data_IF_104700394506
#
_entry.id   IF_104700394506
#
_cell.length_a   1.000
_cell.length_b   1.000
_cell.length_c   1.000
_cell.angle_alpha   90.00
_cell.angle_beta   90.00
_cell.angle_gamma   90.00
#
_symmetry.space_group_name_H-M   'P 1'
#
loop_
_entity.id
_entity.type
_entity.pdbx_description
1 polymer ?
#
# COMPACT_ATOMS: atom_id res chain seq x y z
N UNK A 1 -7.28 -10.86 -13.38
CA UNK A 1 -8.51 -10.99 -14.04
C UNK A 1 -8.17 -9.53 -14.08
N UNK A 2 -8.89 -8.55 -15.44
CA UNK A 2 -9.93 -7.58 -15.26
C UNK A 2 -11.37 -7.87 -15.53
N UNK A 3 -11.93 -7.90 -14.98
CA UNK A 3 -13.67 -8.01 -14.62
C UNK A 3 -14.47 -6.24 -15.28
N UNK A 4 -13.67 -5.53 -15.25
CA UNK A 4 -14.43 -4.36 -15.42
C UNK A 4 -13.72 -3.52 -16.56
N UNK A 5 -14.44 -2.41 -16.76
CA UNK A 5 -14.04 -1.42 -17.89
C UNK A 5 -12.71 -0.67 -17.07
N UNK A 6 -12.77 -0.41 -15.38
CA UNK A 6 -12.23 0.26 -15.11
C UNK A 6 -10.92 0.00 -14.15
N UNK A 7 -11.27 -1.46 -14.14
CA UNK A 7 -9.86 -2.27 -13.70
C UNK A 7 -8.93 -2.61 -14.92
N UNK A 8 -9.72 -2.88 -15.81
CA UNK A 8 -8.88 -2.72 -17.42
C UNK A 8 -8.02 -1.10 -17.63
N UNK A 9 -8.82 -0.22 -17.51
CA UNK A 9 -8.03 1.24 -17.86
C UNK A 9 -6.99 1.31 -16.66
N UNK A 10 -7.41 1.03 -15.28
CA UNK A 10 -6.03 1.43 -14.47
C UNK A 10 -4.80 0.55 -14.72
N UNK A 11 -5.44 -1.04 -14.80
CA UNK A 11 -4.25 -1.71 -15.91
C UNK A 11 -3.05 -1.08 -17.18
N UNK A 12 -4.00 -0.49 -17.95
CA UNK A 12 -3.44 -0.03 -19.10
C UNK A 12 -2.05 1.14 -18.45
N UNK A 13 -2.68 1.86 -17.70
CA UNK A 13 -2.48 3.06 -16.93
C UNK A 13 -0.53 2.62 -16.23
N UNK A 14 -1.05 1.61 -15.40
CA UNK A 14 0.20 1.07 -14.54
C UNK A 14 0.71 0.19 -15.04
N UNK A 15 0.69 -1.15 -16.23
CA UNK A 15 1.61 -1.68 -16.81
C UNK A 15 2.14 -1.54 -18.20
N UNK A 16 0.90 -0.52 -19.07
CA UNK A 16 1.51 -0.06 -20.57
C UNK A 16 1.53 1.23 -20.48
N UNK A 17 1.24 1.95 -20.11
CA UNK A 17 1.48 3.21 -20.29
C UNK A 17 2.67 4.39 -19.36
N UNK A 18 2.22 3.94 -18.63
CA UNK A 18 2.98 4.97 -17.68
C UNK A 18 3.84 4.82 -16.52
N UNK A 19 3.52 3.09 -15.78
CA UNK A 19 4.45 2.58 -15.00
C UNK A 19 5.09 3.74 -13.54
N UNK A 20 4.33 4.34 -12.94
CA UNK A 20 4.65 5.31 -11.86
C UNK A 20 5.29 4.53 -11.05
N UNK A 21 6.37 5.32 -10.45
CA UNK A 21 7.34 4.92 -9.33
C UNK A 21 6.19 4.87 -7.56
N UNK A 22 5.36 5.48 -7.34
CA UNK A 22 4.43 5.43 -6.64
C UNK A 22 2.88 5.44 -7.08
N UNK A 23 2.07 4.36 -6.46
CA UNK A 23 0.98 3.52 -6.79
C UNK A 23 0.18 4.03 -5.04
N UNK A 24 -0.65 5.31 -4.66
CA UNK A 24 -1.77 5.21 -3.86
C UNK A 24 -3.35 5.27 -3.74
N UNK A 25 -3.28 3.95 -3.37
CA UNK A 25 -4.74 3.44 -2.91
C UNK A 25 -5.69 3.66 -2.03
N UNK A 26 -6.59 4.58 -2.10
CA UNK A 26 -6.97 5.09 -0.75
C UNK A 26 -8.11 3.62 -0.40
N UNK A 27 -8.70 3.31 0.79
CA UNK A 27 -9.59 3.06 1.24
C UNK A 27 -10.45 3.34 2.24
N UNK A 28 -11.55 3.01 2.90
CA UNK A 28 -12.74 3.32 4.05
C UNK A 28 -13.05 1.83 4.04
N UNK A 29 -13.21 1.20 5.44
CA UNK A 29 -13.18 2.38 6.59
C UNK A 29 -12.08 1.43 7.43
N UNK A 30 -11.15 1.99 8.05
CA UNK A 30 -9.75 1.63 9.21
C UNK A 30 -9.79 0.65 9.94
N UNK A 31 -9.12 0.10 10.07
CA UNK A 31 -9.20 -0.91 11.47
C UNK A 31 -9.94 -0.34 12.85
N UNK A 32 -10.40 -1.32 13.72
CA UNK A 32 -11.12 -0.28 14.89
C UNK A 32 -9.93 0.10 15.85
N UNK A 33 -10.61 1.33 16.13
CA UNK A 33 -9.73 2.66 17.13
C UNK A 33 -8.41 3.23 16.50
N UNK A 34 -8.15 2.59 14.91
CA UNK A 34 -7.24 3.36 14.08
C UNK A 34 -8.16 5.04 13.30
N UNK A 35 -7.70 5.90 13.64
CA UNK A 35 -8.00 6.67 12.51
C UNK A 35 -7.71 6.89 11.07
N UNK A 36 -6.60 5.77 10.73
CA UNK A 36 -5.91 5.72 10.05
C UNK A 36 -4.53 4.67 9.39
N UNK A 37 -4.87 3.50 9.03
CA UNK A 37 -3.68 2.50 8.89
C UNK A 37 -3.10 3.22 7.73
N UNK A 38 -1.69 3.08 8.08
CA UNK A 38 -0.51 3.07 6.70
C UNK A 38 0.02 2.25 6.64
N UNK A 39 1.00 1.54 5.70
CA UNK A 39 2.30 0.82 5.35
C UNK A 39 3.26 1.26 6.80
N UNK A 40 4.11 0.36 7.05
CA UNK A 40 4.35 -0.95 6.34
C UNK A 40 3.77 -1.67 7.00
N UNK A 41 3.05 -2.90 5.99
CA UNK A 41 2.61 -4.06 6.09
C UNK A 41 2.97 -4.94 7.06
N UNK A 42 2.34 -6.46 7.57
CA UNK A 42 2.90 -7.54 8.59
C UNK A 42 3.90 -8.13 7.81
N UNK A 43 5.10 -8.33 8.83
CA UNK A 43 5.77 -9.89 7.74
C UNK A 43 5.34 -10.95 8.12
N UNK A 44 6.31 -11.99 7.41
CA UNK A 44 6.77 -12.13 6.35
C UNK A 44 6.49 -11.41 5.16
N UNK A 45 7.06 -10.58 4.32
CA UNK A 45 6.99 -10.09 2.91
C UNK A 45 7.30 -10.87 1.92
N UNK A 46 6.43 -10.98 0.66
CA UNK A 46 5.99 -12.04 -0.35
C UNK A 46 7.71 -12.21 -1.10
N UNK A 47 8.56 -13.03 -1.07
CA UNK A 47 9.55 -13.21 -1.42
C UNK A 47 9.52 -13.33 -3.27
N UNK A 48 8.60 -13.03 -3.91
CA UNK A 48 8.69 -13.29 -5.38
C UNK A 48 8.75 -11.82 -6.19
N UNK A 49 9.07 -10.57 -5.03
CA UNK A 49 9.14 -9.31 -5.89
C UNK A 49 10.49 -8.80 -5.25
N UNK A 50 11.22 -7.79 -6.06
CA UNK A 50 12.62 -7.26 -5.95
C UNK A 50 12.54 -6.92 -3.76
N UNK A 51 13.23 -7.49 -3.21
CA UNK A 51 13.27 -6.91 -1.46
C UNK A 51 13.47 -5.65 -1.86
N UNK A 52 13.72 -4.51 -2.55
CA UNK A 52 13.70 -3.36 -2.57
C UNK A 52 12.66 -2.66 -2.28
N UNK A 53 11.29 -3.26 -2.96
CA UNK A 53 10.16 -3.04 -3.25
C UNK A 53 9.55 -2.61 -1.48
N UNK A 54 9.78 -3.72 -0.78
CA UNK A 54 8.73 -3.74 0.71
C UNK A 54 9.68 -2.89 1.24
N UNK A 55 11.48 -2.58 1.14
CA UNK A 55 12.20 -1.70 1.96
C UNK A 55 11.69 -0.21 1.10
N UNK A 56 11.27 0.02 0.25
CA UNK A 56 10.73 1.60 -0.59
C UNK A 56 9.49 2.05 0.51
N UNK A 57 8.64 0.58 0.50
CA UNK A 57 7.45 0.71 1.10
C UNK A 57 7.56 1.05 2.52
N UNK A 58 8.49 0.66 3.17
CA UNK A 58 8.84 0.36 4.78
C UNK A 58 9.20 2.37 4.90
N UNK A 59 10.11 2.81 4.29
CA UNK A 59 10.50 4.49 3.75
C UNK A 59 9.48 5.39 3.59
N UNK A 60 8.81 4.99 2.75
CA UNK A 60 7.66 6.05 2.50
C UNK A 60 6.82 5.79 3.39
N UNK A 61 6.47 5.04 3.85
CA UNK A 61 4.90 4.54 4.96
C UNK A 61 5.80 5.15 6.21
N UNK A 62 7.08 5.35 6.93
CA UNK A 62 7.61 5.48 8.27
C UNK A 62 7.38 7.14 7.67
N UNK A 63 8.13 7.70 6.80
CA UNK A 63 8.05 9.28 6.24
C UNK A 63 6.48 9.85 6.63
N UNK A 64 5.28 9.21 5.85
CA UNK A 64 4.06 9.39 6.29
C UNK A 64 3.54 9.19 7.71
N UNK A 65 3.79 8.52 8.97
CA UNK A 65 3.62 8.54 9.95
C UNK A 65 4.68 9.50 10.97
N UNK A 66 5.87 9.75 10.53
CA UNK A 66 6.35 10.98 11.34
C UNK A 66 5.93 12.11 11.08
N UNK A 67 5.24 12.19 9.94
CA UNK A 67 4.63 13.40 10.07
C UNK A 67 3.45 13.51 10.48
N UNK A 68 2.79 12.73 10.90
CA UNK A 68 1.23 12.58 11.59
C UNK A 68 1.99 12.95 13.46
N UNK A 69 2.96 11.89 13.54
CA UNK A 69 3.31 12.27 14.69
C UNK A 69 4.05 13.63 15.09
N UNK A 70 4.83 14.37 14.30
CA UNK A 70 5.17 15.38 14.47
C UNK A 70 4.21 16.62 14.55
N UNK A 71 3.31 16.37 13.95
CA UNK A 71 1.82 17.24 13.80
C UNK A 71 0.64 17.32 14.98
N UNK A 72 1.16 16.20 16.38
CA UNK A 72 0.43 15.58 17.05
C UNK A 72 -0.75 15.19 16.79
N UNK A 73 -0.99 14.08 15.11
CA UNK A 73 -1.70 13.55 15.16
C UNK A 73 -2.07 12.14 15.63
N UNK A 74 -2.58 11.37 16.36
CA UNK A 74 -2.95 10.39 17.19
C UNK A 74 -3.58 9.73 16.28
N UNK A 75 -3.55 8.43 16.50
CA UNK A 75 -4.38 7.42 15.67
C UNK A 75 -4.17 6.61 14.29
N UNK A 76 -3.09 6.61 14.07
CA UNK A 76 -2.14 6.15 12.69
C UNK A 76 -1.76 5.06 13.05
N UNK A 77 -1.99 3.53 12.84
CA UNK A 77 -1.70 2.10 12.93
C UNK A 77 -0.89 1.71 11.49
N UNK A 78 -0.14 1.00 11.98
CA UNK A 78 1.03 0.04 11.14
C UNK A 78 1.08 -0.90 11.13
N UNK A 79 1.77 -2.03 10.99
CA UNK A 79 2.16 -3.61 11.19
C UNK A 79 0.93 -4.92 11.75
N UNK A 80 1.44 -4.94 12.69
CA UNK A 80 -0.03 -5.60 13.67
C UNK A 80 -0.93 -4.63 13.79
N UNK A 81 -1.22 -3.44 13.69
CA UNK A 81 -2.95 -2.84 13.70
C UNK A 81 -3.64 -3.28 13.01
N UNK A 82 -2.95 -4.14 11.90
CA UNK A 82 -4.05 -4.77 11.10
C UNK A 82 -3.74 -6.04 10.13
N UNK A 83 -4.12 -6.46 9.58
CA UNK A 83 -4.07 -8.02 9.25
C UNK A 83 -3.53 -7.98 7.74
N UNK A 84 -3.18 -6.72 7.38
CA UNK A 84 -2.29 -6.67 5.81
C UNK A 84 -1.38 -7.08 5.52
N UNK A 85 -0.81 -8.10 4.86
CA UNK A 85 0.15 -8.85 4.24
C UNK A 85 0.44 -7.92 2.54
N UNK A 86 1.71 -8.47 2.22
CA UNK A 86 2.13 -8.80 0.61
C UNK A 86 1.99 -10.09 0.15
N UNK A 87 0.93 -10.58 0.70
CA UNK A 87 0.60 -12.44 -0.05
C UNK A 87 -0.87 -12.26 -0.65
N UNK A 88 -1.25 -11.17 -0.50
CA UNK A 88 -2.69 -11.03 -1.26
C UNK A 88 -2.42 -10.45 -3.00
N UNK A 89 -2.47 -11.48 -3.76
CA UNK A 89 -1.71 -10.66 -5.12
C UNK A 89 -3.12 -10.20 -6.20
N UNK A 90 -4.39 -9.98 -4.94
CA UNK A 90 -5.95 -9.35 -6.15
C UNK A 90 -5.79 -8.13 -5.97
N UNK A 91 -5.00 -7.36 -5.34
CA UNK A 91 -5.41 -5.91 -5.26
C UNK A 91 -4.06 -5.28 -6.11
N UNK A 92 -5.13 -4.02 -6.55
CA UNK A 92 -4.51 -2.79 -7.07
C UNK A 92 -2.68 -2.62 -6.52
N UNK A 93 -2.92 -2.58 -5.36
CA UNK A 93 -1.82 -2.36 -4.72
C UNK A 93 -0.36 -3.13 -4.65
N UNK A 94 -0.95 -4.44 -4.34
CA UNK A 94 -0.15 -5.68 -4.35
C UNK A 94 0.67 -6.28 -5.56
N UNK A 95 -0.47 -6.16 -6.74
CA UNK A 95 0.17 -6.54 -8.26
C UNK A 95 0.89 -5.61 -8.63
N UNK A 96 1.18 -4.40 -8.42
CA UNK A 96 2.19 -3.05 -8.84
C UNK A 96 3.82 -3.06 -7.83
N UNK A 97 3.32 -4.42 -6.82
CA UNK A 97 4.47 -4.73 -6.63
C UNK A 97 6.02 -5.46 -7.42
N UNK A 98 5.18 -6.22 -8.03
CA UNK A 98 5.67 -7.64 -9.28
C UNK A 98 6.02 -6.40 -10.02
N UNK A 99 5.66 -5.26 -10.21
CA UNK A 99 6.22 -4.18 -11.59
C UNK A 99 7.27 -2.78 -11.21
N UNK A 100 7.61 -3.60 -9.95
CA UNK A 100 8.91 -2.61 -8.93
C UNK A 100 8.62 -1.31 -8.70
N UNK A 101 6.96 -1.49 -8.53
CA UNK A 101 6.17 0.43 -8.08
C UNK A 101 6.10 -0.14 -6.51
N UNK A 102 6.05 1.58 -5.59
CA UNK A 102 6.10 1.50 -4.59
C UNK A 102 4.52 1.78 -4.11
N UNK A 103 3.63 0.68 -4.13
CA UNK A 103 2.37 0.91 -3.87
C UNK A 103 1.94 1.01 -2.18
N UNK A 104 1.04 2.20 -2.27
CA UNK A 104 0.71 2.16 -0.87
C UNK A 104 -0.22 2.19 -0.53
N UNK A 105 -1.61 1.70 0.54
CA UNK A 105 -2.67 1.90 0.54
C UNK A 105 -2.78 2.12 1.93
N UNK A 106 -3.92 3.34 1.90
CA UNK A 106 -4.47 3.75 3.63
C UNK A 106 -5.65 3.56 3.83
N UNK A 107 -6.30 3.44 5.13
CA UNK A 107 -7.89 3.15 5.32
C UNK A 107 -7.65 3.99 6.17
N UNK A 108 -8.63 5.10 5.92
CA UNK A 108 -9.32 6.19 6.59
C UNK A 108 -10.89 5.49 7.64
N UNK A 109 -10.71 5.98 8.83
CA UNK A 109 -11.98 6.12 9.21
C UNK A 109 -13.49 6.65 8.53
#
# INVERSE_FOLDING_TARGET
>A
MSNMKETTNMNRQLFIEWFPQIMYNHHQTGPAGAVIFMPPFRDPFNYNFDPLVPLGIEMVGTAMHSRLVAEGKGGSAMRSGANYSTWWNGGLRTVTYFHNMIGIATRRR
#
